data_IF_771274206095
#
_entry.id   IF_771274206095
#
_cell.length_a   1.000
_cell.length_b   1.000
_cell.length_c   1.000
_cell.angle_alpha   90.00
_cell.angle_beta   90.00
_cell.angle_gamma   90.00
#
_symmetry.space_group_name_H-M   'P 1'
#
loop_
_entity.id
_entity.type
_entity.pdbx_description
1 polymer ?
#
# COMPACT_ATOMS: atom_id res chain seq x y z
N UNK A 1 -7.40 4.20 -8.07
CA UNK A 1 -8.80 5.20 -7.83
C UNK A 1 -8.34 6.58 -8.13
N UNK A 2 -9.18 7.62 -8.42
CA UNK A 2 -9.22 8.90 -9.09
C UNK A 2 -8.75 9.74 -7.97
N UNK A 3 -7.67 10.64 -8.25
CA UNK A 3 -6.87 12.28 -7.46
C UNK A 3 -6.16 13.02 -9.09
N UNK A 4 -6.43 14.42 -8.13
CA UNK A 4 -5.61 15.31 -8.77
C UNK A 4 -4.21 15.45 -8.27
N UNK A 5 -3.46 15.25 -8.53
CA UNK A 5 -1.96 15.86 -8.90
C UNK A 5 -1.35 17.38 -9.50
N UNK A 6 -0.87 17.92 -8.07
CA UNK A 6 -0.54 19.47 -8.50
C UNK A 6 0.49 19.84 -7.35
N UNK A 7 0.79 21.20 -8.31
CA UNK A 7 1.53 22.05 -6.83
C UNK A 7 0.11 22.74 -6.00
N UNK A 8 0.48 22.31 -4.77
CA UNK A 8 -1.03 23.15 -3.76
C UNK A 8 -0.14 23.89 -2.47
N UNK A 9 -0.56 24.58 -2.80
CA UNK A 9 -0.50 25.76 -1.59
C UNK A 9 -0.66 27.60 -1.63
N UNK A 10 0.73 27.98 -1.06
CA UNK A 10 0.18 29.72 -0.83
C UNK A 10 1.53 29.99 -1.83
N UNK A 11 1.18 31.18 -2.09
CA UNK A 11 2.72 32.07 -3.04
C UNK A 11 4.41 31.72 -2.12
N UNK A 12 4.04 31.75 -0.58
CA UNK A 12 5.29 31.14 0.47
C UNK A 12 5.61 29.81 0.66
N UNK A 13 4.68 28.90 0.22
CA UNK A 13 4.93 27.57 -0.03
C UNK A 13 4.52 27.09 -1.01
N UNK A 14 4.48 25.93 -1.50
CA UNK A 14 3.75 25.50 -2.57
C UNK A 14 4.36 24.20 -2.08
N UNK A 15 3.99 23.09 -2.46
CA UNK A 15 3.90 21.33 -1.94
C UNK A 15 3.50 20.65 -3.55
N UNK A 16 4.12 19.82 -3.97
CA UNK A 16 3.66 18.93 -4.95
C UNK A 16 2.80 17.72 -4.46
N UNK A 17 1.37 17.74 -4.78
CA UNK A 17 0.64 16.78 -3.76
C UNK A 17 -0.10 16.34 -4.81
N UNK A 18 -0.73 15.31 -4.67
CA UNK A 18 -2.22 14.33 -4.44
C UNK A 18 -3.24 14.47 -3.49
N UNK A 19 -4.02 14.74 -3.94
CA UNK A 19 -5.63 15.24 -3.37
C UNK A 19 -6.52 14.26 -4.26
N UNK A 20 -7.74 13.56 -3.11
CA UNK A 20 -8.76 13.07 -3.24
C UNK A 20 -8.82 12.11 -2.33
N UNK A 21 -10.16 11.33 -2.53
CA UNK A 21 -10.74 10.89 -1.36
C UNK A 21 -9.76 9.10 -1.52
N UNK A 22 -9.13 9.17 -2.37
CA UNK A 22 -8.68 8.04 -2.28
C UNK A 22 -7.29 7.47 -1.77
N UNK A 23 -6.13 9.22 -2.18
CA UNK A 23 -5.32 9.61 -1.09
C UNK A 23 -5.82 9.16 0.44
N UNK A 24 -6.88 10.20 0.86
CA UNK A 24 -7.24 9.33 2.48
C UNK A 24 -7.77 8.14 2.76
N UNK A 25 -8.05 7.36 1.82
CA UNK A 25 -8.10 5.62 1.93
C UNK A 25 -7.41 4.83 2.20
N UNK A 26 -6.55 5.51 1.38
CA UNK A 26 -4.92 4.08 1.54
C UNK A 26 -4.26 4.78 3.16
N UNK A 27 -4.37 5.99 3.19
CA UNK A 27 -3.55 6.63 4.68
C UNK A 27 -4.56 5.79 5.94
N UNK A 28 -5.84 5.49 5.57
CA UNK A 28 -6.57 5.46 7.02
C UNK A 28 -6.43 3.68 6.27
N UNK A 29 -6.29 2.69 5.57
CA UNK A 29 -5.67 1.60 5.05
C UNK A 29 -4.58 1.39 6.25
N UNK A 30 -3.81 2.03 5.74
CA UNK A 30 -2.19 1.91 6.43
C UNK A 30 -2.41 1.91 7.51
N UNK A 31 -3.33 2.45 8.52
CA UNK A 31 -3.62 2.44 9.90
C UNK A 31 -3.93 0.87 10.62
N UNK A 32 -4.79 0.31 9.39
CA UNK A 32 -5.07 -0.98 9.81
C UNK A 32 -4.18 -2.02 10.01
N UNK A 33 -2.91 -1.72 9.96
CA UNK A 33 -1.96 -2.88 10.32
C UNK A 33 -1.64 -2.59 10.93
N UNK A 34 -1.97 -1.70 12.12
CA UNK A 34 -1.87 -2.01 13.70
C UNK A 34 -3.01 -3.11 14.31
N UNK A 35 -3.88 -3.58 13.30
CA UNK A 35 -4.37 -4.97 13.93
C UNK A 35 -4.36 -5.94 13.58
N UNK A 36 -3.50 -5.78 12.26
CA UNK A 36 -2.86 -7.20 11.11
C UNK A 36 -1.34 -7.13 11.25
N UNK A 37 -0.71 -7.25 12.55
CA UNK A 37 0.70 -7.18 12.47
C UNK A 37 1.49 -7.91 11.70
N UNK A 38 0.70 -8.68 11.17
CA UNK A 38 1.68 -10.16 10.19
C UNK A 38 1.88 -8.95 9.32
N UNK A 39 1.13 -8.74 8.52
CA UNK A 39 0.72 -7.85 7.07
C UNK A 39 1.08 -5.98 7.22
N UNK A 40 2.94 -5.76 6.96
CA UNK A 40 3.01 -4.45 7.35
C UNK A 40 2.65 -3.98 5.98
N UNK A 41 2.30 -4.47 4.67
CA UNK A 41 1.42 -3.94 3.45
C UNK A 41 0.15 -4.55 3.81
N UNK A 42 -0.67 -3.18 3.15
CA UNK A 42 -2.46 -3.77 3.25
C UNK A 42 -2.68 -2.93 2.14
N UNK A 43 -4.10 -3.30 1.14
CA UNK A 43 -3.99 -2.62 0.33
C UNK A 43 -5.76 -2.85 -0.30
N UNK A 44 -6.19 -2.17 -0.88
CA UNK A 44 -8.08 -2.38 -1.22
C UNK A 44 -7.92 -3.66 -2.26
N UNK A 45 -8.96 -3.94 -2.48
CA UNK A 45 -9.34 -4.97 -3.61
C UNK A 45 -9.01 -4.35 -5.06
N UNK A 46 -9.29 -3.25 -4.76
CA UNK A 46 -9.02 -2.72 -6.24
C UNK A 46 -7.72 -2.52 -6.90
N UNK A 47 -6.70 -1.77 -5.86
CA UNK A 47 -5.43 -2.16 -5.34
C UNK A 47 -4.78 -3.48 -6.12
N UNK A 48 -5.50 -4.51 -5.03
CA UNK A 48 -4.97 -5.83 -5.63
C UNK A 48 -5.39 -6.48 -6.94
N UNK A 49 -6.54 -6.10 -7.57
CA UNK A 49 -6.87 -6.47 -8.64
C UNK A 49 -6.15 -6.13 -9.77
N UNK A 50 -5.58 -4.72 -9.53
CA UNK A 50 -4.55 -4.02 -10.88
C UNK A 50 -3.04 -5.09 -10.27
N UNK A 51 -2.78 -5.77 -9.63
CA UNK A 51 -2.22 -6.93 -9.78
C UNK A 51 -1.80 -7.97 -10.10
N UNK A 52 -2.50 -7.73 -11.15
CA UNK A 52 -2.57 -9.08 -11.71
C UNK A 52 -1.47 -9.68 -12.76
N UNK A 53 -0.63 -10.51 -12.66
CA UNK A 53 0.24 -10.78 -13.25
C UNK A 53 1.64 -10.34 -12.51
N UNK A 54 1.02 -10.24 -11.56
CA UNK A 54 2.27 -9.74 -10.36
C UNK A 54 3.08 -11.13 -10.11
N UNK A 55 4.18 -11.27 -9.90
CA UNK A 55 5.03 -12.28 -8.91
C UNK A 55 4.36 -12.98 -8.07
N UNK A 56 4.24 -11.85 -7.01
CA UNK A 56 3.57 -11.99 -5.84
C UNK A 56 2.37 -12.33 -5.65
N UNK A 57 1.45 -11.95 -6.85
CA UNK A 57 0.11 -11.74 -6.30
C UNK A 57 -0.18 -13.06 -5.95
N UNK A 58 -0.28 -14.25 -6.04
CA UNK A 58 -0.82 -15.52 -5.29
C UNK A 58 -0.22 -15.80 -3.69
N UNK A 59 0.51 -14.80 -3.36
CA UNK A 59 1.15 -14.36 -1.85
C UNK A 59 0.46 -13.52 -0.84
N UNK A 60 -0.14 -13.05 -1.52
CA UNK A 60 -1.68 -12.32 -1.18
C UNK A 60 -2.31 -12.80 -0.05
N UNK A 61 -2.39 -12.14 0.94
CA UNK A 61 -4.08 -13.10 1.74
C UNK A 61 -5.01 -11.93 1.82
N UNK A 62 -5.90 -12.59 1.46
CA UNK A 62 -7.37 -11.83 1.98
C UNK A 62 -7.70 -11.89 3.38
N UNK A 63 -7.75 -10.63 3.88
CA UNK A 63 -7.81 -10.13 5.73
C UNK A 63 -9.36 -9.63 5.87
N UNK A 64 -10.53 -10.00 4.48
CA UNK A 64 -11.82 -9.50 4.78
C UNK A 64 -12.21 -8.38 4.46
N UNK A 65 -13.35 -8.30 5.15
CA UNK A 65 -14.16 -6.73 4.73
C UNK A 65 -13.88 -6.11 6.31
N UNK A 66 -12.99 -4.71 5.90
CA UNK A 66 -12.86 -3.88 6.95
C UNK A 66 -13.69 -2.54 7.20
N UNK A 67 -13.90 -2.46 8.20
CA UNK A 67 -14.48 -0.96 8.47
C UNK A 67 -13.63 0.40 8.74
N UNK A 68 -13.47 0.89 7.73
CA UNK A 68 -12.49 2.17 7.47
C UNK A 68 -13.18 3.74 7.86
N UNK A 69 -12.68 3.94 8.77
CA UNK A 69 -13.09 5.50 9.36
C UNK A 69 -13.40 6.64 8.56
N UNK A 70 -14.74 7.10 8.39
CA UNK A 70 -15.33 8.23 7.37
C UNK A 70 -16.01 7.43 6.02
N UNK A 71 -16.15 6.65 6.08
CA UNK A 71 -16.85 5.39 5.46
C UNK A 71 -17.99 4.68 5.10
N UNK A 72 -18.81 4.44 4.71
CA UNK A 72 -20.20 3.87 5.16
C UNK A 72 -20.02 2.42 4.88
N UNK A 73 -19.89 2.06 3.59
CA UNK A 73 -19.37 0.59 3.19
C UNK A 73 -17.94 0.37 3.91
N UNK A 74 -18.13 -0.91 4.09
CA UNK A 74 -16.61 -1.77 4.06
C UNK A 74 -15.79 -1.89 2.59
N UNK A 75 -14.71 -2.38 3.21
CA UNK A 75 -13.86 -2.37 2.00
C UNK A 75 -13.28 -3.60 2.35
N UNK A 76 -13.01 -4.96 1.16
CA UNK A 76 -12.55 -5.56 1.03
C UNK A 76 -10.28 -5.15 1.48
N UNK A 77 -10.03 -5.84 2.39
CA UNK A 77 -8.53 -5.65 2.58
C UNK A 77 -7.62 -6.84 2.04
N UNK A 78 -6.68 -6.64 1.43
CA UNK A 78 -5.66 -7.57 1.41
C UNK A 78 -4.29 -7.33 1.71
N UNK A 79 -3.49 -8.03 2.33
CA UNK A 79 -2.28 -7.75 2.86
C UNK A 79 -1.62 -8.49 2.34
N UNK A 80 -0.12 -8.05 2.67
CA UNK A 80 1.31 -9.09 2.23
C UNK A 80 2.49 -8.60 3.48
N UNK A 81 2.93 -9.38 3.17
CA UNK A 81 4.03 -9.62 4.44
C UNK A 81 5.40 -10.14 3.81
N UNK A 82 6.32 -8.97 3.04
CA UNK A 82 7.69 -9.50 2.22
C UNK A 82 8.25 -10.68 2.76
N UNK A 83 8.59 -10.62 4.08
CA UNK A 83 9.38 -11.22 5.34
C UNK A 83 8.54 -12.98 5.31
N UNK A 84 7.18 -13.12 5.03
CA UNK A 84 6.94 -14.59 4.76
C UNK A 84 6.52 -15.02 3.87
N UNK A 85 6.34 -14.44 3.01
CA UNK A 85 5.34 -14.44 1.56
C UNK A 85 6.65 -14.28 0.48
N UNK A 86 8.03 -13.70 1.13
CA UNK A 86 9.24 -13.17 0.04
C UNK A 86 10.25 -13.74 1.03
N UNK A 87 10.75 -14.72 1.74
CA UNK A 87 12.28 -14.98 2.74
C UNK A 87 12.99 -14.24 1.25
N UNK A 88 13.56 -12.70 1.63
CA UNK A 88 14.62 -12.08 1.17
C UNK A 88 16.05 -12.72 0.51
N UNK A 89 15.74 -13.49 -0.43
CA UNK A 89 17.09 -14.06 -0.62
C UNK A 89 17.82 -12.99 -1.57
N UNK A 90 19.10 -12.24 -0.78
CA UNK A 90 20.13 -11.84 -0.97
C UNK A 90 20.69 -11.97 -2.26
N UNK A 91 20.63 -13.49 -2.98
CA UNK A 91 20.98 -13.52 -3.80
C UNK A 91 20.86 -14.14 -5.24
N UNK A 92 19.09 -13.13 -5.42
CA UNK A 92 18.58 -13.47 -6.68
C UNK A 92 17.67 -11.92 -7.12
N UNK A 93 18.26 -11.34 -7.77
CA UNK A 93 17.73 -9.95 -8.21
C UNK A 93 16.84 -10.71 -9.00
N UNK A 94 15.67 -10.63 -8.18
CA UNK A 94 13.92 -11.09 -8.74
C UNK A 94 13.55 -9.75 -9.80
N UNK A 95 14.04 -10.00 -11.07
CA UNK A 95 13.46 -9.48 -11.93
C UNK A 95 12.98 -8.00 -12.27
N UNK A 96 14.25 -6.88 -11.85
CA UNK A 96 13.85 -5.52 -11.66
C UNK A 96 13.11 -4.85 -10.30
N UNK A 97 12.73 -5.80 -9.98
CA UNK A 97 11.85 -5.26 -8.45
C UNK A 97 12.79 -5.69 -7.36
N UNK A 98 13.48 -4.44 -7.21
CA UNK A 98 14.64 -4.01 -6.14
C UNK A 98 13.39 -3.96 -4.33
N UNK A 99 13.66 -5.06 -3.70
CA UNK A 99 12.81 -4.89 -2.20
C UNK A 99 13.83 -4.00 -1.96
N UNK A 100 12.95 -2.51 -1.57
CA UNK A 100 13.52 -1.84 -0.78
C UNK A 100 14.71 -1.84 -0.11
N UNK A 101 15.68 -1.04 -0.75
CA UNK A 101 17.05 -0.72 0.12
C UNK A 101 16.62 -0.17 1.54
N UNK A 102 16.65 -0.52 2.61
CA UNK A 102 16.70 -0.31 3.75
C UNK A 102 17.92 1.01 3.75
N UNK A 103 17.27 2.07 3.16
CA UNK A 103 18.80 3.07 4.05
C UNK A 103 18.90 2.77 4.92
N UNK A 104 20.38 2.47 5.40
CA UNK A 104 21.09 2.89 6.90
C UNK A 104 21.53 4.20 6.72
N UNK A 105 21.24 4.93 7.85
CA UNK A 105 22.01 5.68 8.08
C UNK A 105 20.85 6.93 8.56
N UNK A 106 20.74 7.25 9.36
CA UNK A 106 21.76 7.91 10.34
C UNK A 106 21.55 7.74 11.72
#
# INVERSE_FOLDING_TARGET
GKAILGNIGSKSKIEYAAIGDIVNMAARLQGTTKKFLDYPIIMSKEAWNELDGHPYYPALTNLGMQKIRGKKKKLEAFGFNPLKDHPLSMAQGDKGFLPLQRMRGV
#
